data_IF_575990563407
#
_entry.id   IF_575990563407
#
_cell.length_a   1.000
_cell.length_b   1.000
_cell.length_c   1.000
_cell.angle_alpha   90.00
_cell.angle_beta   90.00
_cell.angle_gamma   90.00
#
_symmetry.space_group_name_H-M   'P 1'
#
loop_
_entity.id
_entity.type
_entity.pdbx_description
1 polymer ?
#
# COMPACT_ATOMS: atom_id res chain seq x y z
N UNK A 1 -16.79 7.76 -3.44
CA UNK A 1 -18.15 8.37 -3.09
C UNK A 1 -19.06 7.47 -2.65
N UNK A 2 -19.51 6.29 -3.05
CA UNK A 2 -20.52 5.39 -2.95
C UNK A 2 -20.59 4.79 -0.81
N UNK A 3 -19.21 4.49 -0.45
CA UNK A 3 -19.17 4.43 0.96
C UNK A 3 -19.62 5.68 1.69
N UNK A 4 -19.03 6.46 1.47
CA UNK A 4 -19.19 7.94 2.23
C UNK A 4 -20.56 8.16 1.80
N UNK A 5 -21.42 8.07 0.28
CA UNK A 5 -22.72 8.54 0.59
C UNK A 5 -23.80 7.60 1.57
N UNK A 6 -23.72 5.87 1.67
CA UNK A 6 -23.82 4.88 2.38
C UNK A 6 -23.66 5.65 3.75
N UNK A 7 -22.56 5.87 3.99
CA UNK A 7 -22.38 6.12 5.70
C UNK A 7 -22.99 7.48 6.11
N UNK A 8 -23.38 8.58 5.35
CA UNK A 8 -24.01 9.78 5.34
C UNK A 8 -25.30 9.46 5.79
N UNK A 9 -26.00 8.74 4.51
CA UNK A 9 -27.34 8.87 4.54
C UNK A 9 -28.18 8.16 5.20
N UNK A 10 -27.17 6.66 6.04
CA UNK A 10 -27.29 5.93 6.53
C UNK A 10 -27.08 5.92 8.36
N UNK A 11 -26.13 7.25 8.62
CA UNK A 11 -25.90 7.57 9.72
C UNK A 11 -25.02 6.43 10.23
N UNK A 12 -24.15 5.88 9.75
CA UNK A 12 -23.08 4.71 9.89
C UNK A 12 -21.49 5.44 9.81
N UNK A 13 -21.22 4.69 10.71
CA UNK A 13 -19.84 5.18 11.22
C UNK A 13 -18.73 4.50 9.73
N UNK A 14 -17.46 5.31 9.39
CA UNK A 14 -16.95 4.86 8.08
C UNK A 14 -15.51 5.08 8.44
N UNK A 15 -14.59 3.72 7.70
CA UNK A 15 -13.24 3.33 8.30
C UNK A 15 -12.79 3.25 7.07
N UNK A 16 -11.43 3.95 6.85
CA UNK A 16 -10.59 3.83 5.53
C UNK A 16 -9.70 2.23 5.87
N UNK A 17 -9.66 1.60 4.77
CA UNK A 17 -8.64 0.45 5.12
C UNK A 17 -7.41 0.78 3.84
N UNK A 18 -6.14 0.43 3.96
CA UNK A 18 -5.46 0.48 3.03
C UNK A 18 -5.89 -1.06 1.94
N UNK A 19 -5.83 -0.73 0.78
CA UNK A 19 -5.83 -1.96 -0.44
C UNK A 19 -4.83 -3.23 -0.20
N UNK A 20 -3.45 -2.21 0.03
CA UNK A 20 -2.19 -2.69 0.27
C UNK A 20 -2.15 -3.95 1.34
N UNK A 21 -3.02 -3.15 2.85
CA UNK A 21 -2.99 -4.03 3.97
C UNK A 21 -3.68 -5.19 3.68
N UNK A 22 -5.08 -5.32 3.22
CA UNK A 22 -5.76 -6.07 2.74
C UNK A 22 -5.07 -7.02 2.32
N UNK A 23 -4.45 -6.94 1.27
CA UNK A 23 -3.98 -7.76 0.09
C UNK A 23 -2.52 -8.85 0.69
N UNK A 24 -1.84 -7.85 1.62
CA UNK A 24 -0.75 -8.42 2.61
C UNK A 24 -1.49 -9.39 3.99
N UNK A 25 -2.46 -8.89 4.11
CA UNK A 25 -3.35 -9.97 5.35
C UNK A 25 -4.10 -11.04 4.64
N UNK A 26 -4.20 -11.36 3.26
CA UNK A 26 -4.72 -12.22 2.76
C UNK A 26 -3.33 -14.10 2.86
N UNK A 27 -2.05 -12.91 2.76
CA UNK A 27 -0.98 -14.12 3.23
C UNK A 27 -0.28 -14.17 4.77
N UNK A 28 -1.25 -15.76 5.45
CA UNK A 28 -1.01 -15.61 6.83
C UNK A 28 0.04 -17.10 6.83
N UNK A 29 0.12 -17.04 8.35
CA UNK A 29 1.58 -18.08 8.70
C UNK A 29 2.65 -17.69 8.29
N UNK A 30 3.50 -16.73 7.81
CA UNK A 30 4.34 -16.49 7.55
C UNK A 30 5.58 -15.83 8.56
N UNK A 31 6.62 -16.02 8.48
CA UNK A 31 7.66 -14.96 9.18
C UNK A 31 8.59 -13.91 8.08
N UNK A 32 8.23 -13.99 6.80
CA UNK A 32 8.68 -13.21 5.85
C UNK A 32 7.67 -12.10 6.07
N UNK A 33 8.52 -10.79 5.12
CA UNK A 33 7.93 -9.86 4.65
C UNK A 33 7.39 -10.01 3.94
N UNK A 34 6.06 -9.47 3.96
CA UNK A 34 4.93 -9.25 3.34
C UNK A 34 4.88 -7.77 2.09
N UNK A 35 4.98 -8.16 1.15
CA UNK A 35 4.76 -6.86 0.12
C UNK A 35 4.33 -6.75 -1.24
N UNK A 36 2.77 -6.19 -0.75
CA UNK A 36 1.62 -6.14 -1.71
C UNK A 36 2.09 -5.17 -2.36
N UNK A 37 1.87 -5.18 -3.81
CA UNK A 37 2.29 -4.46 -4.63
C UNK A 37 0.87 -3.89 -6.08
N UNK A 38 1.02 -3.12 -6.43
CA UNK A 38 0.18 -2.58 -7.63
C UNK A 38 0.80 -2.09 -8.71
N UNK A 39 0.86 -2.40 -10.03
CA UNK A 39 1.78 -1.52 -10.88
C UNK A 39 1.63 0.00 -10.88
N UNK A 40 2.55 0.76 -11.09
CA UNK A 40 2.35 2.42 -11.34
C UNK A 40 3.26 2.72 -12.59
N UNK A 41 3.55 1.95 -13.68
CA UNK A 41 4.04 1.40 -14.66
C UNK A 41 5.57 2.16 -14.36
N UNK A 42 6.47 1.86 -15.61
CA UNK A 42 7.63 2.06 -15.99
C UNK A 42 8.46 1.97 -14.40
N UNK A 43 8.61 0.33 -14.05
CA UNK A 43 9.13 0.31 -13.13
C UNK A 43 9.03 0.90 -11.81
N UNK A 44 7.87 1.68 -11.48
CA UNK A 44 7.28 1.71 -10.62
C UNK A 44 6.38 1.16 -9.85
N UNK A 45 5.89 1.02 -8.55
CA UNK A 45 4.92 0.67 -7.84
C UNK A 45 4.59 1.32 -6.86
N UNK A 46 3.31 1.28 -6.28
CA UNK A 46 2.88 1.15 -5.35
C UNK A 46 2.75 -0.11 -4.19
N UNK A 47 3.75 0.19 -3.26
CA UNK A 47 3.77 -0.83 -2.50
C UNK A 47 4.36 -0.52 -0.70
N UNK A 48 3.55 -1.33 -0.20
CA UNK A 48 4.44 -1.46 1.70
C UNK A 48 4.95 -2.41 2.09
N UNK A 49 5.34 -2.80 3.06
CA UNK A 49 6.03 -3.99 3.96
C UNK A 49 5.47 -4.12 4.60
N UNK A 50 4.81 -5.36 5.22
CA UNK A 50 4.28 -5.87 6.07
C UNK A 50 4.38 -6.99 6.58
N UNK A 51 4.71 -7.31 7.91
CA UNK A 51 4.92 -8.68 8.68
C UNK A 51 3.58 -8.54 9.86
N UNK A 52 3.73 -10.14 10.29
CA UNK A 52 2.87 -10.43 11.37
C UNK A 52 3.66 -10.55 12.04
N UNK A 53 3.14 -9.84 13.49
CA UNK A 53 3.75 -10.19 14.72
C UNK A 53 2.61 -10.43 15.96
N UNK A 54 2.65 -10.98 16.46
CA UNK A 54 2.06 -11.43 17.74
C UNK A 54 0.31 -11.75 17.16
N UNK A 55 -0.07 -11.98 15.79
CA UNK A 55 -1.43 -12.45 15.01
C UNK A 55 -1.77 -10.64 14.83
N UNK A 56 -1.04 -9.61 14.99
CA UNK A 56 -1.57 -8.47 14.21
C UNK A 56 -0.48 -8.43 13.10
N UNK A 57 -0.83 -7.75 12.21
CA UNK A 57 -0.42 -7.49 10.94
C UNK A 57 0.43 -5.86 10.96
N UNK A 58 1.46 -6.13 10.96
CA UNK A 58 2.03 -4.77 11.21
C UNK A 58 2.76 -3.96 9.92
N UNK A 59 2.60 -2.89 9.57
CA UNK A 59 3.15 -2.00 8.83
C UNK A 59 4.55 -1.88 9.34
N UNK A 60 5.47 -2.23 8.24
CA UNK A 60 7.03 -2.15 8.83
C UNK A 60 7.75 -1.10 7.75
N UNK A 61 7.35 -0.99 6.26
CA UNK A 61 7.38 0.12 5.56
C UNK A 61 6.16 0.68 4.97
N UNK A 62 5.69 2.20 5.22
CA UNK A 62 4.32 2.45 5.24
C UNK A 62 4.19 2.79 3.38
N UNK A 63 3.00 2.32 3.16
CA UNK A 63 2.54 2.00 1.43
C UNK A 63 3.10 3.45 0.94
N UNK A 64 3.88 3.68 -0.24
CA UNK A 64 4.73 4.78 -0.82
C UNK A 64 4.67 3.85 -2.47
N UNK A 65 4.41 5.05 -3.38
CA UNK A 65 4.63 4.89 -4.81
C UNK A 65 6.64 5.06 -4.81
N UNK A 66 7.07 3.86 -5.51
CA UNK A 66 8.70 3.61 -5.22
C UNK A 66 9.04 2.53 -6.39
N UNK A 67 10.10 2.62 -6.86
CA UNK A 67 10.84 2.35 -7.94
C UNK A 67 11.16 0.66 -7.66
N UNK A 68 11.07 -0.57 -8.07
CA UNK A 68 11.54 -2.00 -7.82
C UNK A 68 12.60 -1.87 -7.15
N UNK A 69 13.85 -1.46 -7.75
CA UNK A 69 15.14 -0.93 -7.65
C UNK A 69 15.38 -0.38 -6.36
N UNK A 70 14.72 0.57 -5.74
CA UNK A 70 14.73 1.02 -4.43
C UNK A 70 14.08 0.20 -3.50
N UNK A 71 13.25 -0.60 -3.73
CA UNK A 71 12.32 -1.72 -3.22
C UNK A 71 13.31 -2.85 -2.62
N UNK A 72 14.37 -2.74 -3.73
CA UNK A 72 15.44 -4.27 -3.29
C UNK A 72 16.19 -3.84 -2.54
N UNK A 73 16.95 -2.43 -2.49
CA UNK A 73 18.00 -2.47 -1.78
C UNK A 73 17.44 -2.03 -0.38
N UNK A 74 15.97 -1.63 0.02
CA UNK A 74 15.16 -1.73 1.48
C UNK A 74 15.56 -2.72 1.88
N UNK A 75 15.14 -3.76 1.04
CA UNK A 75 14.24 -5.57 1.40
C UNK A 75 15.71 -6.29 1.22
N UNK A 76 16.59 -6.20 1.11
CA UNK A 76 18.49 -7.18 1.42
C UNK A 76 18.20 -7.36 2.21
N UNK A 77 18.36 -9.13 2.34
CA UNK A 77 18.54 -9.69 3.85
C UNK A 77 17.22 -10.14 4.47
N UNK A 78 15.99 -9.82 3.34
CA UNK A 78 14.80 -9.70 4.32
C UNK A 78 14.44 -11.25 3.23
N UNK A 79 13.85 -12.44 3.78
CA UNK A 79 12.95 -13.32 3.06
C UNK A 79 11.77 -12.55 2.73
N UNK A 80 11.50 -12.39 1.23
CA UNK A 80 9.95 -11.58 1.05
C UNK A 80 8.36 -12.64 0.29
N UNK A 81 7.70 -12.47 1.08
CA UNK A 81 6.76 -12.91 -0.19
C UNK A 81 6.18 -11.54 -1.29
N UNK A 82 5.77 -11.73 -2.56
CA UNK A 82 5.58 -10.63 -2.85
C UNK A 82 3.52 -11.10 -3.37
N UNK A 83 2.87 -10.11 -3.15
CA UNK A 83 1.45 -10.68 -3.22
C UNK A 83 0.79 -9.62 -3.77
N UNK A 84 -0.26 -9.84 -4.75
CA UNK A 84 -1.25 -9.32 -5.56
C UNK A 84 -0.85 -9.23 -6.97
N UNK A 85 -1.98 -9.06 -8.13
CA UNK A 85 -2.33 -9.53 -9.59
C UNK A 85 -1.10 -8.45 -10.39
N UNK A 86 -0.75 -8.25 -9.70
CA UNK A 86 0.28 -7.27 -10.73
C UNK A 86 1.74 -7.73 -9.97
N UNK A 87 1.68 -8.49 -8.59
CA UNK A 87 3.21 -8.82 -8.72
C UNK A 87 3.59 -10.23 -9.57
N UNK A 88 2.40 -11.20 -9.80
CA UNK A 88 2.72 -11.66 -10.82
C UNK A 88 2.73 -11.00 -12.19
N UNK A 89 2.41 -10.03 -13.00
CA UNK A 89 2.72 -9.57 -13.73
C UNK A 89 3.79 -8.72 -14.10
N UNK A 90 4.46 -8.81 -13.00
CA UNK A 90 5.59 -7.85 -12.93
C UNK A 90 6.83 -9.34 -12.02
N UNK A 91 6.29 -10.32 -12.14
CA UNK A 91 7.37 -11.28 -12.12
C UNK A 91 8.80 -11.53 -12.89
N UNK A 92 8.81 -11.30 -13.78
CA UNK A 92 10.00 -11.00 -14.65
C UNK A 92 11.09 -9.73 -14.40
N UNK A 93 10.36 -8.08 -14.04
CA UNK A 93 10.58 -7.33 -13.67
C UNK A 93 11.53 -7.72 -11.98
N UNK A 94 10.69 -8.63 -10.99
CA UNK A 94 10.89 -8.66 -9.61
C UNK A 94 12.21 -9.36 -9.60
N UNK A 95 12.07 -10.55 -10.56
CA UNK A 95 13.00 -11.43 -10.37
C UNK A 95 14.29 -11.22 -11.29
N UNK A 96 14.35 -10.22 -11.62
CA UNK A 96 15.54 -9.35 -12.34
C UNK A 96 15.76 -8.34 -11.61
N UNK A 97 15.68 -7.46 -10.56
CA UNK A 97 15.46 -7.17 -9.73
C UNK A 97 16.20 -7.91 -8.29
N UNK A 98 15.45 -8.52 -8.02
CA UNK A 98 15.77 -9.62 -6.82
C UNK A 98 16.64 -10.39 -6.97
N UNK A 99 17.46 -10.63 -7.96
CA UNK A 99 18.37 -11.91 -8.38
C UNK A 99 19.29 -12.24 -7.15
N UNK A 100 19.12 -12.90 -6.59
CA UNK A 100 20.25 -13.92 -5.59
C UNK A 100 19.11 -13.10 -4.07
N UNK A 101 18.43 -12.55 -3.84
CA UNK A 101 17.60 -12.60 -2.82
C UNK A 101 16.42 -13.61 -2.86
N UNK A 102 16.16 -13.70 -1.45
CA UNK A 102 15.34 -14.86 -1.06
C UNK A 102 14.11 -14.42 -0.76
N UNK A 103 13.15 -14.82 -1.66
CA UNK A 103 11.70 -14.40 -2.59
C UNK A 103 10.70 -15.17 -2.92
N UNK A 104 9.52 -15.04 -2.46
CA UNK A 104 8.44 -16.52 -3.33
C UNK A 104 7.46 -15.54 -3.70
N UNK A 105 6.61 -15.45 -4.32
CA UNK A 105 5.27 -15.26 -5.12
C UNK A 105 4.10 -16.10 -4.12
N UNK A 106 3.03 -15.19 -3.77
CA UNK A 106 2.04 -15.72 -3.20
C UNK A 106 1.23 -16.14 -4.04
N UNK A 107 0.46 -17.21 -4.17
CA UNK A 107 -0.49 -18.23 -4.99
C UNK A 107 -2.02 -17.99 -5.10
N UNK A 108 -2.97 -18.14 -6.50
CA UNK A 108 -4.03 -17.96 -6.43
C UNK A 108 -5.06 -17.05 -5.74
N UNK A 109 -5.88 -17.63 -4.99
CA UNK A 109 -6.79 -16.91 -4.17
C UNK A 109 -5.99 -14.89 -3.50
N UNK A 110 -5.17 -15.88 -2.87
CA UNK A 110 -4.24 -14.73 -1.98
C UNK A 110 -3.57 -13.46 -2.36
N UNK A 111 -3.96 -13.85 -3.70
CA UNK A 111 -3.28 -12.11 -4.92
C UNK A 111 -4.62 -11.30 -5.03
N UNK A 112 -5.91 -11.41 -4.73
CA UNK A 112 -6.39 -10.52 -4.83
C UNK A 112 -7.21 -10.39 -3.56
N UNK A 113 -7.51 -8.89 -3.62
CA UNK A 113 -8.51 -8.14 -2.32
C UNK A 113 -9.50 -8.91 -1.81
N UNK A 114 -9.67 -9.46 -0.61
CA UNK A 114 -10.82 -9.99 0.10
C UNK A 114 -11.67 -9.14 0.96
N UNK A 115 -13.08 -9.29 0.71
CA UNK A 115 -13.75 -8.83 1.31
C UNK A 115 -14.01 -9.37 2.83
N UNK A 116 -13.45 -10.10 3.25
CA UNK A 116 -13.94 -10.75 4.73
C UNK A 116 -12.16 -10.26 5.41
N UNK A 117 -11.70 -10.23 4.82
CA UNK A 117 -10.39 -9.40 5.38
C UNK A 117 -10.06 -8.34 5.68
N UNK A 118 -10.89 -7.08 4.68
CA UNK A 118 -11.09 -5.75 4.96
C UNK A 118 -12.18 -5.85 6.14
N UNK A 119 -13.37 -6.65 6.50
CA UNK A 119 -14.03 -6.49 7.57
C UNK A 119 -13.81 -6.70 8.28
N UNK A 120 -12.52 -7.29 8.69
CA UNK A 120 -12.06 -8.14 9.93
C UNK A 120 -10.66 -6.95 10.05
N UNK A 121 -10.12 -6.20 9.37
CA UNK A 121 -9.47 -5.20 9.12
C UNK A 121 -10.20 -3.82 9.64
N UNK A 122 -11.09 -3.65 8.91
CA UNK A 122 -11.96 -2.35 9.66
C UNK A 122 -12.58 -2.12 10.79
N UNK A 123 -12.44 -3.64 11.56
CA UNK A 123 -13.17 -3.52 13.01
C UNK A 123 -11.82 -2.89 13.74
N UNK A 124 -11.16 -2.91 13.38
CA UNK A 124 -9.26 -2.08 14.18
C UNK A 124 -9.39 -1.12 14.04
N UNK A 125 -9.79 -0.67 12.59
CA UNK A 125 -9.31 0.95 12.46
C UNK A 125 -9.83 2.42 13.15
N UNK A 126 -9.48 3.31 13.02
CA UNK A 126 -10.14 4.69 13.82
C UNK A 126 -11.16 5.10 12.55
N UNK A 127 -12.23 5.39 13.25
CA UNK A 127 -13.52 5.76 12.61
C UNK A 127 -13.08 7.41 11.79
N UNK A 128 -13.57 7.26 10.79
CA UNK A 128 -13.28 8.64 10.09
C UNK A 128 -14.17 9.82 10.79
N UNK A 129 -13.74 10.80 11.72
CA UNK A 129 -14.20 11.97 12.00
C UNK A 129 -15.30 12.41 11.71
N UNK A 130 -14.74 13.10 10.39
CA UNK A 130 -15.99 13.61 9.51
C UNK A 130 -16.09 12.95 7.99
N UNK A 131 -16.98 12.39 7.69
CA UNK A 131 -17.18 11.78 6.58
C UNK A 131 -16.89 12.53 5.53
N UNK A 132 -17.37 14.14 5.19
CA UNK A 132 -17.17 14.70 4.26
C UNK A 132 -15.37 14.67 3.77
N UNK A 133 -14.58 14.64 4.81
CA UNK A 133 -12.96 14.88 4.60
C UNK A 133 -12.71 13.67 4.01
N UNK A 134 -13.29 12.70 3.71
CA UNK A 134 -12.68 11.65 3.83
C UNK A 134 -12.39 11.47 2.49
N UNK A 135 -10.63 10.88 2.04
CA UNK A 135 -10.32 11.05 0.93
C UNK A 135 -9.44 9.54 0.88
N UNK A 136 -9.43 9.25 -0.41
CA UNK A 136 -8.40 8.16 -0.64
C UNK A 136 -6.97 8.81 -0.48
N UNK A 137 -6.36 7.74 0.26
CA UNK A 137 -4.60 8.03 0.23
C UNK A 137 -3.73 8.04 -1.68
N UNK A 138 -3.72 9.41 -1.79
CA UNK A 138 -2.95 9.58 -3.03
C UNK A 138 -1.85 9.52 -2.92
N UNK A 139 -0.88 8.66 -2.49
CA UNK A 139 -0.12 7.73 -3.36
C UNK A 139 1.12 8.32 -4.09
N UNK A 140 0.26 9.26 -5.07
CA UNK A 140 1.04 9.48 -6.52
C UNK A 140 0.08 11.22 -6.53
N UNK A 141 1.78 11.95 -6.96
CA UNK A 141 0.91 13.11 -7.20
C UNK A 141 0.03 13.07 -8.74
N UNK A 142 -1.07 14.06 -8.85
CA UNK A 142 -1.60 14.37 -10.11
C UNK A 142 -1.16 14.77 -11.04
N UNK A 143 -1.06 14.97 -12.25
CA UNK A 143 -1.03 15.85 -13.04
C UNK A 143 -0.60 17.20 -12.73
N UNK A 144 -2.14 17.80 -12.27
CA UNK A 144 -2.14 18.56 -12.06
C UNK A 144 -1.55 19.25 -10.74
N UNK A 145 -1.13 18.50 -10.07
CA UNK A 145 -0.57 18.42 -8.50
C UNK A 145 0.32 18.86 -9.12
N UNK A 146 1.33 17.95 -9.69
CA UNK A 146 2.91 18.06 -10.00
C UNK A 146 2.90 19.69 -10.79
N UNK A 147 1.86 20.02 -11.80
CA UNK A 147 2.15 21.56 -12.71
C UNK A 147 1.75 22.45 -11.80
N UNK A 148 1.11 22.21 -10.67
CA UNK A 148 0.87 23.37 -9.67
C UNK A 148 2.30 23.56 -8.75
N UNK A 149 3.17 22.37 -8.21
CA UNK A 149 3.91 22.44 -7.61
C UNK A 149 5.12 22.89 -8.05
N UNK A 150 5.03 22.54 -9.79
CA UNK A 150 6.11 23.67 -10.53
C UNK A 150 5.80 24.79 -10.64
N UNK A 151 4.70 25.59 -10.80
CA UNK A 151 4.42 26.81 -10.26
C UNK A 151 4.46 27.74 -9.13
N UNK A 152 4.51 26.78 -7.93
CA UNK A 152 4.29 26.87 -6.56
C UNK A 152 6.11 26.72 -5.67
N UNK A 153 6.78 27.33 -6.25
CA UNK A 153 8.16 26.79 -5.22
C UNK A 153 8.16 26.90 -3.73
N UNK A 154 7.76 27.77 -3.23
CA UNK A 154 7.33 27.80 -1.88
C UNK A 154 6.67 26.94 -0.96
N UNK A 155 5.64 26.44 -1.76
CA UNK A 155 4.83 25.07 -0.86
C UNK A 155 5.34 23.71 -1.58
N UNK A 156 6.01 23.94 -2.55
CA UNK A 156 6.74 22.63 -2.72
C UNK A 156 7.83 22.13 -1.96
N UNK A 157 8.12 23.20 -0.89
CA UNK A 157 9.03 22.72 0.18
C UNK A 157 8.30 22.48 1.44
N UNK A 158 7.21 23.36 1.59
CA UNK A 158 6.42 22.76 2.49
C UNK A 158 5.47 21.02 2.42
N UNK A 159 4.90 21.47 1.07
CA UNK A 159 4.49 19.80 0.79
C UNK A 159 5.63 18.65 0.24
N UNK A 160 6.56 18.17 0.27
CA UNK A 160 7.46 17.73 0.37
C UNK A 160 7.79 17.50 1.80
N UNK A 161 7.86 18.18 2.86
CA UNK A 161 8.33 18.32 4.25
C UNK A 161 6.97 17.18 4.70
N UNK A 162 5.52 17.75 4.39
CA UNK A 162 4.60 16.74 4.54
C UNK A 162 4.49 14.90 4.83
N UNK A 163 5.13 15.04 3.03
CA UNK A 163 5.10 13.38 2.81
C UNK A 163 6.55 13.02 3.32
N UNK A 164 7.46 13.22 3.81
CA UNK A 164 9.23 12.73 4.35
C UNK A 164 8.68 12.92 6.08
N UNK A 165 7.68 14.15 6.52
CA UNK A 165 7.19 13.89 8.25
C UNK A 165 5.94 12.64 8.65
N UNK A 166 5.64 12.17 7.33
CA UNK A 166 4.82 11.06 7.50
C UNK A 166 5.41 9.87 7.65
N UNK A 167 7.32 9.80 7.45
CA UNK A 167 8.37 8.28 8.12
C UNK A 167 8.14 7.76 9.78
#
# INVERSE_FOLDING_TARGET
TTAKTFAFTLNKELVGVSSLKVLAANYKNTNRVIVPLFDARRQNIFAGVYRWKNRELVNVMPDRHISLEKLQEKLKDNEVVFIGEDAIKLEKEISEFFAGEDYIFAEGKDNYPSAMVLGVLGQKESVVENINDFIPDYLRLTQAEKQWLDKNSDEKIKYVKKFNDQL
#
